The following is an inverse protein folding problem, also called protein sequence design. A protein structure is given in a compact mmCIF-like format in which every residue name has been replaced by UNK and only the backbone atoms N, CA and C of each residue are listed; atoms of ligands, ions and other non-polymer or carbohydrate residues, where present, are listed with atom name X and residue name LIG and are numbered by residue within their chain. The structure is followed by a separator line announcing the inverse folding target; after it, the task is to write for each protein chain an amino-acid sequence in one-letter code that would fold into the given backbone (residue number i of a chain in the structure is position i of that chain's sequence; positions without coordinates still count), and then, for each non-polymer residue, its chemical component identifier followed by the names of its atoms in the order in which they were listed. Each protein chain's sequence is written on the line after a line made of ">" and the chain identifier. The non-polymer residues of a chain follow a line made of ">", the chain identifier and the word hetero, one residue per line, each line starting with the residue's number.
data_IF_271302854689
#
_entry.id   IF_271302854689
#
_cell.length_a   1.000
_cell.length_b   1.000
_cell.length_c   1.000
_cell.angle_alpha   90.00
_cell.angle_beta   90.00
_cell.angle_gamma   90.00
#
_symmetry.space_group_name_H-M   'P 1'
#
loop_
_entity.id
_entity.type
_entity.pdbx_description
1 polymer ?
#
# COMPACT_ATOMS: atom_id res chain seq x y z
N UNK A 1 5.59 -22.02 3.04
CA UNK A 1 5.59 -21.51 1.39
C UNK A 1 3.92 -21.33 1.39
N UNK A 2 3.74 -19.89 0.45
CA UNK A 2 2.20 -19.84 0.37
C UNK A 2 1.37 -20.72 -0.69
N UNK A 3 0.53 -21.21 0.06
CA UNK A 3 -0.86 -21.40 -0.69
C UNK A 3 -1.08 -20.73 -2.18
N UNK A 4 -1.43 -21.57 -3.09
CA UNK A 4 -2.03 -20.98 -4.81
C UNK A 4 -2.68 -20.12 -4.75
N UNK A 5 -3.91 -20.34 -3.03
CA UNK A 5 -4.99 -19.23 -2.81
C UNK A 5 -4.30 -17.74 -2.23
N UNK A 6 -3.23 -17.94 -2.00
CA UNK A 6 -2.72 -16.65 -1.00
C UNK A 6 -1.70 -16.30 -2.11
N UNK A 7 -1.17 -16.72 -2.92
CA UNK A 7 -0.77 -15.67 -3.85
C UNK A 7 -1.10 -15.65 -4.93
N UNK A 8 -2.55 -15.75 -5.16
CA UNK A 8 -3.37 -15.35 -6.43
C UNK A 8 -3.70 -13.79 -5.85
N UNK A 9 -4.09 -13.65 -4.26
CA UNK A 9 -4.82 -13.07 -3.31
C UNK A 9 -2.80 -11.60 -3.43
N UNK A 10 -2.19 -11.83 -3.23
CA UNK A 10 -0.86 -11.08 -2.80
C UNK A 10 -0.36 -10.45 -4.22
N UNK A 11 -0.95 -11.54 -5.21
CA UNK A 11 -0.39 -10.59 -6.57
C UNK A 11 -1.70 -9.80 -7.35
N UNK A 12 -2.60 -10.14 -6.62
CA UNK A 12 -4.02 -8.68 -6.92
C UNK A 12 -3.79 -7.65 -6.06
N UNK A 13 -2.98 -7.69 -4.90
CA UNK A 13 -2.60 -6.49 -3.86
C UNK A 13 -1.28 -5.97 -4.33
N UNK A 14 -0.03 -6.81 -5.00
CA UNK A 14 0.73 -6.18 -5.55
C UNK A 14 0.47 -5.38 -7.04
N UNK A 15 -0.62 -5.55 -8.07
CA UNK A 15 -0.91 -5.07 -9.17
C UNK A 15 -1.80 -4.10 -8.98
N UNK A 16 -2.43 -4.12 -7.73
CA UNK A 16 -3.28 -2.49 -7.45
C UNK A 16 -2.38 -1.35 -6.80
N UNK A 17 -0.97 -1.89 -6.29
CA UNK A 17 -0.07 -0.95 -5.66
C UNK A 17 0.47 -0.27 -7.22
N UNK A 18 1.34 -1.21 -8.33
CA UNK A 18 1.58 -1.51 -9.46
C UNK A 18 1.26 -0.32 -9.80
N UNK A 19 1.38 1.07 -10.05
CA UNK A 19 0.39 2.19 -10.30
C UNK A 19 0.66 2.12 -12.01
N UNK A 20 2.15 2.15 -12.47
CA UNK A 20 2.87 2.35 -13.84
C UNK A 20 2.54 0.72 -14.26
N UNK A 21 2.19 -0.43 -13.79
CA UNK A 21 1.90 -1.75 -14.11
C UNK A 21 3.52 -1.84 -14.95
N UNK A 22 4.80 -1.53 -14.08
CA UNK A 22 6.19 -1.52 -14.47
C UNK A 22 6.60 -3.17 -13.92
N UNK A 23 5.85 -3.83 -13.30
CA UNK A 23 5.95 -5.52 -12.54
C UNK A 23 7.15 -5.42 -11.46
N UNK A 24 7.00 -4.11 -10.86
CA UNK A 24 8.04 -4.61 -10.12
C UNK A 24 7.11 -3.23 -9.06
N UNK A 25 7.51 -2.86 -7.38
CA UNK A 25 6.72 -1.60 -6.55
C UNK A 25 7.68 -0.95 -6.15
N UNK A 26 7.61 0.41 -6.24
CA UNK A 26 8.95 1.24 -6.24
C UNK A 26 8.41 2.33 -5.83
N UNK A 27 9.14 3.38 -5.30
CA UNK A 27 8.51 4.90 -4.65
C UNK A 27 7.95 5.85 -5.59
N UNK A 28 8.12 5.75 -7.07
CA UNK A 28 7.44 6.35 -7.74
C UNK A 28 5.75 5.67 -8.55
N UNK A 29 5.45 4.51 -8.05
CA UNK A 29 4.25 3.97 -7.70
C UNK A 29 3.14 4.74 -6.58
N UNK A 30 4.10 5.27 -5.30
CA UNK A 30 3.42 5.81 -4.42
C UNK A 30 2.88 7.64 -5.15
N UNK A 31 3.61 7.52 -5.83
CA UNK A 31 3.96 9.10 -6.27
C UNK A 31 2.69 9.22 -7.56
N UNK A 32 2.34 8.47 -8.19
CA UNK A 32 1.95 8.10 -9.01
C UNK A 32 -0.09 7.98 -8.31
N UNK A 33 -0.06 6.97 -7.50
CA UNK A 33 -1.02 7.18 -6.65
C UNK A 33 -1.53 8.25 -5.74
N UNK A 34 -0.66 8.82 -5.16
CA UNK A 34 -0.94 10.45 -4.88
C UNK A 34 -1.52 11.00 -5.70
N UNK A 35 -1.32 11.42 -6.41
CA UNK A 35 -1.47 12.17 -7.91
C UNK A 35 -2.65 11.49 -8.32
N UNK A 36 -3.16 10.31 -8.39
CA UNK A 36 -4.45 10.23 -8.87
C UNK A 36 -5.84 10.54 -7.58
N UNK A 37 -5.00 10.23 -6.84
CA UNK A 37 -6.13 10.30 -5.30
C UNK A 37 -6.18 12.16 -5.13
N UNK A 38 -5.35 12.64 -5.38
CA UNK A 38 -5.70 13.61 -4.94
C UNK A 38 -6.30 14.92 -6.17
N UNK A 39 -6.03 13.99 -7.51
CA UNK A 39 -7.24 15.06 -8.61
C UNK A 39 -8.28 14.30 -8.41
N UNK A 40 -8.60 12.82 -8.24
CA UNK A 40 -9.73 11.80 -7.75
C UNK A 40 -10.69 13.17 -6.39
N UNK A 41 -10.14 13.24 -5.37
CA UNK A 41 -10.40 13.99 -4.42
C UNK A 41 -10.47 15.53 -4.48
N UNK A 42 -10.33 16.36 -5.66
CA UNK A 42 -9.84 17.46 -5.74
C UNK A 42 -8.83 18.51 -4.89
N UNK A 43 -7.66 17.89 -4.09
CA UNK A 43 -6.90 18.41 -3.33
C UNK A 43 -6.15 19.14 -3.80
N UNK A 44 -5.47 20.27 -3.03
CA UNK A 44 -5.04 21.15 -3.71
C UNK A 44 -2.73 21.15 -3.05
N UNK A 45 -2.10 21.08 -3.77
CA UNK A 45 -0.83 20.73 -3.02
C UNK A 45 -0.30 21.36 -2.41
N UNK A 46 -1.43 22.35 -1.52
CA UNK A 46 -0.65 23.13 -0.52
C UNK A 46 -1.64 22.84 0.81
N UNK A 47 -2.46 21.72 0.99
CA UNK A 47 -3.32 21.66 1.86
C UNK A 47 -2.89 20.85 2.78
N UNK A 48 -3.29 20.65 4.06
CA UNK A 48 -3.32 20.14 4.87
C UNK A 48 -3.67 18.47 5.00
N UNK A 49 -4.63 18.21 3.91
CA UNK A 49 -5.14 17.15 3.42
C UNK A 49 -4.03 16.42 2.12
N UNK A 50 -3.80 16.97 1.51
CA UNK A 50 -2.53 16.39 0.44
C UNK A 50 -1.05 16.29 1.23
N UNK A 51 -0.85 17.01 2.08
CA UNK A 51 0.18 16.20 3.01
C UNK A 51 0.09 15.51 3.93
N UNK A 52 -0.82 15.07 3.87
CA UNK A 52 -1.37 14.47 5.07
C UNK A 52 -1.52 12.90 4.23
N UNK A 53 -2.08 12.75 2.85
CA UNK A 53 -2.38 11.78 2.12
C UNK A 53 -0.66 11.50 1.79
N UNK A 54 -0.02 12.42 1.37
CA UNK A 54 1.01 12.19 1.36
C UNK A 54 2.02 11.40 2.50
N UNK A 55 1.63 11.43 3.81
CA UNK A 55 2.24 10.58 4.62
C UNK A 55 1.95 10.04 4.50
N UNK A 56 0.93 9.61 4.72
CA UNK A 56 0.45 8.18 4.61
C UNK A 56 1.07 7.00 3.54
N UNK A 57 0.91 7.71 1.99
CA UNK A 57 1.53 6.99 1.30
C UNK A 57 3.14 6.69 1.46
N UNK A 58 3.79 7.55 2.00
CA UNK A 58 5.62 7.56 2.73
C UNK A 58 5.43 6.38 3.85
N UNK A 59 4.91 6.39 4.69
CA UNK A 59 4.58 5.61 5.61
C UNK A 59 3.68 4.34 5.46
N UNK A 60 2.92 3.88 4.02
CA UNK A 60 3.41 3.08 3.01
C UNK A 60 4.54 2.61 2.55
N UNK A 61 5.03 2.73 1.56
CA UNK A 61 6.36 2.53 0.87
C UNK A 61 6.99 2.21 2.15
N UNK A 62 7.54 2.50 3.34
CA UNK A 62 8.54 2.19 4.12
C UNK A 62 8.40 1.13 4.98
N UNK A 63 6.75 0.66 5.19
CA UNK A 63 6.64 -0.55 5.30
C UNK A 63 6.74 -1.49 4.54
N UNK A 64 6.41 -1.24 3.30
CA UNK A 64 6.87 -1.98 2.45
C UNK A 64 8.15 -2.29 1.71
N UNK A 65 8.98 -1.38 1.86
CA UNK A 65 10.45 -1.89 1.62
C UNK A 65 11.19 -2.80 2.60
N UNK A 66 10.49 -3.32 3.80
CA UNK A 66 11.08 -4.59 4.11
C UNK A 66 11.06 -5.77 3.21
N UNK A 67 10.01 -5.56 2.57
CA UNK A 67 10.16 -6.61 1.23
C UNK A 67 11.41 -6.92 -0.01
N UNK A 68 11.67 -5.64 0.26
CA UNK A 68 12.88 -5.22 -1.02
C UNK A 68 14.28 -6.10 -0.09
N UNK A 69 14.67 -7.47 -0.43
CA UNK A 69 15.78 -8.04 -0.15
C UNK A 69 16.77 -7.58 -0.32
N UNK A 70 17.30 -7.17 -1.77
CA UNK A 70 18.59 -7.02 -2.41
C UNK A 70 18.92 -5.53 -2.34
N UNK A 71 18.20 -4.87 -1.59
CA UNK A 71 18.26 -3.29 -1.12
C UNK A 71 18.32 -2.81 -2.75
N UNK A 72 17.73 -3.07 -3.97
CA UNK A 72 17.50 -1.88 -5.20
C UNK A 72 16.38 -0.73 -5.21
N UNK A 73 15.48 -0.82 -4.44
CA UNK A 73 14.43 0.03 -4.27
C UNK A 73 13.16 -0.24 -5.16
N UNK A 74 13.49 -1.64 -5.69
CA UNK A 74 12.32 -2.11 -5.97
C UNK A 74 12.00 -3.52 -5.39
N UNK A 75 10.84 -3.56 -5.49
CA UNK A 75 10.32 -4.96 -5.02
C UNK A 75 9.21 -5.85 -6.06
N UNK A 76 9.93 -6.81 -5.96
CA UNK A 76 9.33 -7.70 -7.49
C UNK A 76 8.29 -8.81 -6.96
N UNK A 77 7.40 -9.30 -7.49
CA UNK A 77 6.62 -10.14 -7.28
C UNK A 77 7.07 -11.67 -6.17
N UNK A 78 8.73 -12.04 -6.80
CA UNK A 78 9.22 -12.89 -5.95
C UNK A 78 9.49 -12.48 -4.73
N UNK A 79 10.21 -11.16 -4.10
CA UNK A 79 10.60 -10.65 -2.97
C UNK A 79 9.06 -10.38 -2.02
N UNK A 80 8.31 -10.04 -3.21
CA UNK A 80 7.11 -9.65 -2.14
C UNK A 80 6.27 -10.98 -1.35
N UNK A 81 6.72 -12.44 -2.41
CA UNK A 81 5.97 -13.54 -2.30
C UNK A 81 6.87 -13.91 -1.10
N UNK A 82 7.99 -13.89 -0.61
CA UNK A 82 9.12 -14.07 -0.11
C UNK A 82 9.24 -13.57 1.31
N UNK A 83 8.17 -12.43 1.37
CA UNK A 83 8.20 -11.64 2.67
C UNK A 83 6.67 -11.62 2.96
N UNK A 84 6.01 -12.03 2.69
CA UNK A 84 4.66 -12.59 3.06
C UNK A 84 4.82 -14.19 3.18
N UNK A 85 5.55 -15.04 3.08
CA UNK A 85 5.75 -16.63 3.42
C UNK A 85 6.45 -15.91 4.74
N UNK A 86 7.08 -15.64 4.56
CA UNK A 86 7.79 -15.45 5.91
C UNK A 86 7.28 -14.49 7.13
N UNK A 87 6.30 -13.75 6.41
CA UNK A 87 5.50 -12.95 7.59
C UNK A 87 4.37 -13.76 8.27
N UNK A 88 3.73 -14.11 7.55
CA UNK A 88 2.71 -15.24 7.73
C UNK A 88 3.12 -16.56 8.78
N UNK A 89 4.60 -16.62 9.13
CA UNK A 89 4.81 -17.91 10.26
C UNK A 89 5.11 -16.74 11.24
N UNK A 90 5.51 -15.65 11.56
CA UNK A 90 6.49 -14.86 12.29
C UNK A 90 5.63 -14.35 13.46
N UNK A 91 5.73 -14.27 14.65
CA UNK A 91 5.35 -13.34 15.85
C UNK A 91 4.94 -11.82 15.53
N UNK A 92 5.85 -11.14 14.57
CA UNK A 92 5.33 -10.06 13.77
C UNK A 92 4.05 -9.63 12.73
N UNK A 93 3.18 -10.90 12.54
CA UNK A 93 2.54 -11.05 11.64
C UNK A 93 1.26 -10.12 12.16
N UNK A 94 0.98 -9.96 13.07
CA UNK A 94 -0.12 -9.74 13.69
C UNK A 94 -0.08 -8.06 13.63
N UNK A 95 1.27 -7.45 14.19
CA UNK A 95 1.20 -5.75 14.48
C UNK A 95 1.52 -5.38 13.12
N UNK A 96 2.16 -5.74 11.94
CA UNK A 96 2.87 -5.48 11.11
C UNK A 96 1.37 -5.35 10.01
N UNK A 97 0.79 -6.45 10.58
CA UNK A 97 -0.30 -6.31 9.02
C UNK A 97 -1.32 -5.19 9.65
N UNK A 98 -1.59 -5.23 10.67
CA UNK A 98 -2.25 -4.09 11.60
C UNK A 98 -1.88 -3.16 10.96
N UNK A 99 -0.65 -2.38 10.74
CA UNK A 99 0.38 -0.96 10.63
C UNK A 99 0.09 -0.66 9.10
N UNK A 100 0.00 -2.34 8.03
CA UNK A 100 -0.71 -1.98 6.69
C UNK A 100 -1.97 -1.62 6.12
N UNK A 101 -3.05 -2.15 7.68
CA UNK A 101 -4.58 -2.29 7.33
C UNK A 101 -4.38 -0.21 7.76
N UNK A 102 -3.86 -0.39 8.91
CA UNK A 102 -4.51 0.96 9.03
C UNK A 102 -3.90 2.69 8.24
N UNK A 103 -3.34 1.87 7.41
CA UNK A 103 -2.54 2.53 6.21
C UNK A 103 -3.57 3.05 5.29
N UNK A 104 -3.89 1.55 4.42
CA UNK A 104 -5.24 1.55 3.92
C UNK A 104 -6.63 1.74 4.34
N UNK A 105 -6.93 1.99 5.65
CA UNK A 105 -7.92 2.08 6.38
C UNK A 105 -7.74 4.05 6.27
N UNK A 106 -6.64 4.57 6.25
CA UNK A 106 -6.99 5.81 6.23
C UNK A 106 -6.52 6.82 4.64
N UNK A 107 -6.08 5.80 4.24
CA UNK A 107 -6.14 5.89 2.63
C UNK A 107 -7.84 5.85 1.78
N UNK A 108 -8.76 4.83 2.56
CA UNK A 108 -9.82 5.31 2.11
C UNK A 108 -11.20 6.09 2.94
N UNK A 109 -10.90 5.94 4.31
CA UNK A 109 -11.49 6.74 5.64
C UNK A 109 -11.12 9.02 4.67
N UNK A 110 -11.92 8.89 3.84
CA UNK A 110 -11.39 10.40 3.28
C UNK A 110 -11.66 11.61 4.30
N UNK A 111 -12.97 11.32 5.03
CA UNK A 111 -13.64 12.54 5.89
C UNK A 111 -12.53 12.17 7.72
N UNK A 112 -11.73 10.82 7.86
CA UNK A 112 -11.34 10.92 9.03
C UNK A 112 -12.04 10.65 10.03
N UNK A 113 -13.17 10.34 9.76
CA UNK A 113 -14.44 10.18 11.24
C UNK A 113 -14.12 8.53 11.83
N UNK A 114 -13.31 7.96 10.75
CA UNK A 114 -13.02 6.54 11.62
C UNK A 114 -13.88 5.26 11.26
N UNK A 115 -14.89 5.86 10.14
CA UNK A 115 -15.51 4.99 9.38
C UNK A 115 -15.49 4.95 7.96
N UNK A 116 -15.66 3.69 6.93
CA UNK A 116 -15.55 3.81 5.28
C UNK A 116 -17.34 3.97 5.37
N UNK A 117 -17.37 4.64 5.02
CA UNK A 117 -19.16 4.81 4.41
C UNK A 117 -19.17 4.16 3.07
N UNK A 118 -20.10 3.91 2.61
CA UNK A 118 -20.36 2.81 1.21
C UNK A 118 -20.38 4.32 0.49
N UNK A 119 -20.01 5.19 0.42
CA UNK A 119 -19.79 6.23 -0.94
C UNK A 119 -18.03 6.16 -0.54
N UNK A 120 -17.32 5.80 0.13
CA UNK A 120 -16.00 5.86 0.35
C UNK A 120 -15.41 4.27 -0.18
N UNK A 121 -16.27 3.52 0.25
CA UNK A 121 -15.76 2.20 -0.15
C UNK A 121 -15.71 2.07 -1.97
N UNK A 122 -16.48 2.39 -2.84
CA UNK A 122 -17.32 2.61 -3.88
C UNK A 122 -16.39 3.58 -4.88
N UNK A 123 -15.70 4.78 -4.47
CA UNK A 123 -15.29 5.81 -5.27
C UNK A 123 -13.43 4.99 -5.50
#
# INVERSE_FOLDING_TARGET
>A
MLTALQQRKLTTLFNNIDADSGGTLNQDDFHLILNKLAISRGLKPNSWQYAYLRSILVSMWNNLSLADQNRDAEITLEEWFKYYDNLIHSDAYEPLIHLQCDVFFALLDEDDNGEISQQEYVD
#
